data_IF_253288654595
#
_entry.id   IF_253288654595
#
_cell.length_a   1.000
_cell.length_b   1.000
_cell.length_c   1.000
_cell.angle_alpha   90.00
_cell.angle_beta   90.00
_cell.angle_gamma   90.00
#
_symmetry.space_group_name_H-M   'P 1'
#
loop_
_entity.id
_entity.type
_entity.pdbx_description
1 polymer ?
#
# COMPACT_ATOMS: atom_id res chain seq x y z
N UNK A 1 0.87 7.70 -1.68
CA UNK A 1 1.16 6.75 -0.62
C UNK A 1 0.90 5.77 -1.61
N UNK A 2 1.89 4.49 -1.79
CA UNK A 2 2.06 2.99 -2.05
C UNK A 2 1.34 2.05 -1.40
N UNK A 3 0.40 1.12 -1.19
CA UNK A 3 -0.17 0.20 -0.30
C UNK A 3 0.33 -1.03 -1.33
N UNK A 4 0.69 -1.96 -0.29
CA UNK A 4 1.26 -3.16 -1.23
C UNK A 4 1.23 -4.66 -0.10
N UNK A 5 0.87 -5.32 -0.92
CA UNK A 5 0.80 -6.73 -0.15
C UNK A 5 2.44 -7.69 -0.39
N UNK A 6 2.67 -7.60 0.69
CA UNK A 6 4.09 -8.44 1.05
C UNK A 6 4.21 -9.76 0.03
N UNK A 7 3.02 -10.50 -0.12
CA UNK A 7 2.78 -11.98 -1.48
C UNK A 7 2.23 -10.70 -2.68
N UNK A 8 1.96 -10.33 -2.61
CA UNK A 8 2.00 -10.02 -4.28
C UNK A 8 3.46 -9.63 -5.14
N UNK A 9 2.88 -10.90 -5.82
CA UNK A 9 3.99 -11.63 -6.82
C UNK A 9 3.96 -10.48 -8.45
N UNK A 10 2.91 -9.54 -8.76
CA UNK A 10 2.78 -8.69 -9.96
C UNK A 10 3.53 -8.19 -10.41
N UNK A 11 4.28 -7.34 -9.23
CA UNK A 11 4.89 -5.71 -9.03
C UNK A 11 6.18 -6.45 -8.12
N UNK A 12 7.22 -6.19 -9.31
CA UNK A 12 8.97 -6.59 -7.93
C UNK A 12 8.61 -5.51 -7.00
N UNK A 13 8.92 -5.80 -6.14
CA UNK A 13 9.61 -4.55 -5.26
C UNK A 13 10.10 -3.56 -5.59
N UNK A 14 11.34 -3.57 -6.11
CA UNK A 14 12.20 -2.60 -6.94
C UNK A 14 11.22 -1.53 -7.44
N UNK A 15 10.38 -1.87 -8.10
CA UNK A 15 9.12 -0.81 -9.01
C UNK A 15 8.37 0.18 -7.93
N UNK A 16 8.12 -0.58 -6.89
CA UNK A 16 7.50 0.34 -5.92
C UNK A 16 8.28 0.90 -5.49
N UNK A 17 9.16 0.60 -4.56
CA UNK A 17 10.25 1.58 -4.28
C UNK A 17 10.66 2.78 -5.55
N UNK A 18 10.78 2.52 -6.21
CA UNK A 18 10.97 3.70 -7.85
C UNK A 18 9.91 4.67 -7.92
N UNK A 19 8.81 4.03 -7.43
CA UNK A 19 7.46 5.03 -7.90
C UNK A 19 7.64 5.68 -6.36
N UNK A 20 7.59 5.10 -5.12
CA UNK A 20 7.50 6.10 -4.23
C UNK A 20 8.90 7.11 -3.93
N UNK A 21 10.09 6.65 -4.40
CA UNK A 21 10.66 8.06 -4.82
C UNK A 21 10.41 8.82 -5.55
N UNK A 22 9.92 8.48 -6.74
CA UNK A 22 9.92 9.00 -7.92
C UNK A 22 8.63 10.57 -7.61
N UNK A 23 7.59 10.18 -6.73
CA UNK A 23 6.78 11.02 -6.23
C UNK A 23 6.53 11.86 -4.88
N UNK A 24 6.06 13.36 -5.02
CA UNK A 24 5.96 13.83 -3.83
C UNK A 24 5.39 13.50 -3.30
N UNK A 25 5.31 13.42 -1.61
CA UNK A 25 4.66 13.47 -0.82
C UNK A 25 4.22 11.56 -1.15
N UNK A 26 4.68 10.81 -1.17
CA UNK A 26 4.54 9.84 -1.55
C UNK A 26 5.43 8.73 -0.50
N UNK A 27 4.40 7.55 0.46
CA UNK A 27 4.84 6.74 1.12
C UNK A 27 4.99 5.20 0.80
N UNK A 28 6.07 4.07 0.41
CA UNK A 28 5.37 3.18 0.26
C UNK A 28 5.15 2.14 2.10
N UNK A 29 3.91 1.60 1.67
CA UNK A 29 3.66 0.55 2.65
C UNK A 29 3.72 -0.79 2.53
N UNK A 30 4.01 -1.81 2.97
CA UNK A 30 4.16 -2.90 2.70
C UNK A 30 3.14 -4.10 3.69
N UNK A 31 2.59 -4.55 3.11
CA UNK A 31 1.43 -5.07 4.56
C UNK A 31 1.51 -6.84 4.31
N UNK A 32 2.33 -7.32 5.89
CA UNK A 32 2.59 -9.01 5.63
C UNK A 32 1.15 -9.61 5.37
N UNK A 33 1.67 -10.84 4.87
CA UNK A 33 1.09 -11.79 4.58
C UNK A 33 -0.53 -11.53 3.52
N UNK A 34 -0.02 -10.37 2.96
CA UNK A 34 -1.39 -9.68 1.83
C UNK A 34 -0.87 -10.01 0.38
N UNK A 35 -2.05 -10.78 -0.21
CA UNK A 35 -1.30 -11.05 -1.74
C UNK A 35 -1.89 -9.51 -2.59
N UNK A 36 -1.88 -9.85 -4.04
CA UNK A 36 -2.36 -8.88 -4.83
C UNK A 36 -3.66 -7.85 -4.70
N UNK A 37 -4.99 -8.59 -3.75
CA UNK A 37 -5.95 -7.77 -4.07
C UNK A 37 -6.00 -7.63 -2.66
N UNK A 38 -5.58 -6.64 -1.80
CA UNK A 38 -5.78 -6.52 -0.60
C UNK A 38 -7.31 -5.92 -0.31
N UNK A 39 -8.00 -4.98 -1.16
CA UNK A 39 -9.54 -4.92 -1.42
C UNK A 39 -10.35 -6.10 -1.23
N UNK A 40 -10.07 -7.09 -1.26
CA UNK A 40 -10.72 -8.46 -1.53
C UNK A 40 -10.23 -9.06 -0.64
N UNK A 41 -8.94 -8.96 -0.03
CA UNK A 41 -8.32 -10.23 0.79
C UNK A 41 -8.74 -10.02 2.45
N UNK A 42 -8.27 -8.69 3.05
CA UNK A 42 -8.86 -8.20 4.22
C UNK A 42 -9.32 -6.57 4.00
N UNK A 43 -10.94 -6.79 3.65
CA UNK A 43 -11.26 -5.66 3.11
C UNK A 43 -11.13 -4.00 4.49
N UNK A 44 -11.66 -4.94 5.63
CA UNK A 44 -11.41 -3.93 6.90
C UNK A 44 -10.33 -3.26 7.07
N UNK A 45 -8.66 -3.73 6.45
CA UNK A 45 -8.04 -3.28 6.90
C UNK A 45 -7.67 -2.56 5.38
N UNK A 46 -7.60 -2.43 4.45
CA UNK A 46 -7.57 -1.61 3.17
C UNK A 46 -8.35 -0.41 3.38
N UNK A 47 -9.56 -0.82 4.02
CA UNK A 47 -10.63 0.54 4.45
C UNK A 47 -9.66 1.21 4.85
N UNK A 48 -9.24 0.88 6.37
CA UNK A 48 -8.41 1.59 7.66
C UNK A 48 -7.80 2.27 7.19
N UNK A 49 -6.73 1.95 5.71
CA UNK A 49 -5.73 2.68 5.27
C UNK A 49 -6.08 3.53 4.18
N UNK A 50 -7.08 3.35 4.09
CA UNK A 50 -7.56 4.36 2.87
C UNK A 50 -8.56 5.55 3.40
N UNK A 51 -8.95 5.45 4.77
CA UNK A 51 -9.38 6.17 5.79
C UNK A 51 -8.80 7.21 6.70
N UNK A 52 -7.61 6.53 7.08
CA UNK A 52 -6.37 7.16 7.54
C UNK A 52 -5.44 8.07 6.24
N UNK A 53 -5.52 7.88 5.14
CA UNK A 53 -4.60 8.65 4.18
C UNK A 53 -5.55 9.80 3.84
N UNK A 54 -7.27 9.66 3.41
CA UNK A 54 -7.62 10.74 3.12
C UNK A 54 -8.46 11.34 4.07
N UNK A 55 -8.55 10.90 5.07
CA UNK A 55 -9.43 11.40 6.69
C UNK A 55 -8.43 12.53 7.27
N UNK A 56 -6.96 12.43 6.77
CA UNK A 56 -6.21 13.52 7.39
C UNK A 56 -5.73 13.18 8.82
N UNK A 57 -5.50 12.02 9.10
CA UNK A 57 -4.81 11.40 10.06
C UNK A 57 -3.57 11.55 9.83
N UNK A 58 -2.68 12.23 10.51
CA UNK A 58 -1.25 11.82 10.27
C UNK A 58 -1.03 10.34 10.49
N UNK A 59 -0.13 9.65 9.60
CA UNK A 59 0.67 8.49 9.91
C UNK A 59 1.37 7.90 10.74
#
# INVERSE_FOLDING_TARGET
MVLWGEWDGWIPPADLRAMAEAMPDCRLVVVPRIGHSMNLEPPALYVGYFGAWFGGLPA
#
